data_IF_820332621951
#
_entry.id   IF_820332621951
#
_cell.length_a   1.000
_cell.length_b   1.000
_cell.length_c   1.000
_cell.angle_alpha   90.00
_cell.angle_beta   90.00
_cell.angle_gamma   90.00
#
_symmetry.space_group_name_H-M   'P 1'
#
loop_
_entity.id
_entity.type
_entity.pdbx_description
1 polymer ?
#
# COMPACT_ATOMS: atom_id res chain seq x y z
N UNK A 1 -2.62 9.97 17.97
CA UNK A 1 -3.16 11.20 18.56
C UNK A 1 -2.84 11.71 19.47
N UNK A 2 -3.19 13.40 19.58
CA UNK A 2 -3.26 14.00 20.64
C UNK A 2 -3.93 13.76 22.11
N UNK A 3 -3.20 12.80 22.54
CA UNK A 3 -4.04 12.22 23.91
C UNK A 3 -3.80 12.62 25.12
N UNK A 4 -4.14 12.65 25.85
CA UNK A 4 -3.85 14.10 27.66
C UNK A 4 -2.12 12.82 27.84
N UNK A 5 -2.56 11.17 27.99
CA UNK A 5 -1.79 10.45 28.73
C UNK A 5 -0.65 10.22 27.84
N UNK A 6 -0.58 10.82 26.36
CA UNK A 6 0.52 10.27 25.88
C UNK A 6 0.90 11.66 25.05
N UNK A 7 0.15 12.93 24.88
CA UNK A 7 0.71 13.87 24.12
C UNK A 7 0.67 15.22 25.70
N UNK A 8 0.06 15.47 26.29
CA UNK A 8 -0.34 16.26 26.91
C UNK A 8 1.01 16.05 28.30
N UNK A 9 0.71 15.24 28.91
CA UNK A 9 1.49 14.47 29.91
C UNK A 9 2.95 14.72 29.70
N UNK A 10 3.51 14.95 28.15
CA UNK A 10 5.16 14.77 27.87
C UNK A 10 5.09 16.63 28.01
N UNK A 11 4.29 17.38 28.61
CA UNK A 11 4.43 19.01 28.88
C UNK A 11 5.04 19.49 30.16
N UNK A 12 4.64 17.93 30.91
CA UNK A 12 4.69 18.28 32.43
C UNK A 12 5.72 17.44 33.07
N UNK A 13 6.39 16.11 32.22
CA UNK A 13 7.42 15.43 32.81
C UNK A 13 7.72 14.87 31.99
N UNK A 14 9.43 14.27 32.33
CA UNK A 14 10.44 13.98 31.27
C UNK A 14 10.07 12.96 30.41
N UNK A 15 10.08 12.56 29.25
CA UNK A 15 9.36 11.92 27.98
C UNK A 15 10.83 10.88 27.73
N UNK A 16 11.16 9.61 27.78
CA UNK A 16 11.99 9.12 27.15
C UNK A 16 11.23 7.75 26.24
N UNK A 17 12.12 7.61 25.05
CA UNK A 17 11.38 6.77 24.21
C UNK A 17 11.89 5.37 24.69
N UNK A 18 11.36 3.95 24.55
CA UNK A 18 11.35 2.69 24.88
C UNK A 18 12.82 2.23 23.70
N UNK A 19 13.78 1.39 23.80
CA UNK A 19 14.44 0.65 23.21
C UNK A 19 13.47 0.39 21.74
N UNK A 20 12.76 -0.24 21.67
CA UNK A 20 12.27 -0.36 20.64
C UNK A 20 11.62 0.46 20.11
N UNK A 21 10.84 1.73 20.27
CA UNK A 21 10.67 2.75 19.98
C UNK A 21 11.79 3.79 18.99
N UNK A 22 13.04 3.44 20.02
CA UNK A 22 14.20 3.86 19.83
C UNK A 22 15.00 3.11 18.03
N UNK A 23 14.86 2.09 18.18
CA UNK A 23 14.93 1.27 17.07
C UNK A 23 13.84 1.41 16.00
N UNK A 24 12.88 1.48 15.48
CA UNK A 24 12.01 1.89 15.04
C UNK A 24 11.62 3.44 14.33
N UNK A 25 12.38 4.14 15.22
CA UNK A 25 12.42 6.01 14.43
C UNK A 25 13.82 5.86 14.03
N UNK A 26 14.86 4.79 14.53
CA UNK A 26 16.14 5.26 13.94
C UNK A 26 16.25 4.57 12.67
N UNK A 27 15.02 3.36 12.25
CA UNK A 27 14.94 2.61 10.76
C UNK A 27 14.36 3.46 10.16
N UNK A 28 13.48 4.16 10.11
CA UNK A 28 12.39 5.09 9.62
C UNK A 28 13.39 6.60 9.37
N UNK A 29 14.63 6.82 10.11
CA UNK A 29 15.32 7.92 9.85
C UNK A 29 15.89 7.51 8.30
N UNK A 30 16.80 6.49 8.99
CA UNK A 30 17.51 5.67 7.89
C UNK A 30 16.99 5.61 6.47
N UNK A 31 15.98 5.15 6.51
CA UNK A 31 15.08 5.30 4.83
C UNK A 31 15.07 6.74 4.77
N UNK A 32 14.45 7.72 5.26
CA UNK A 32 14.71 9.72 4.75
C UNK A 32 15.83 9.57 4.93
N UNK A 33 17.01 9.58 5.22
CA UNK A 33 18.23 10.02 5.10
C UNK A 33 19.25 9.38 4.05
N UNK A 34 19.48 7.69 4.23
CA UNK A 34 20.30 7.21 3.17
C UNK A 34 19.45 7.19 2.19
N UNK A 35 18.65 7.37 1.50
CA UNK A 35 17.74 6.65 0.21
C UNK A 35 19.13 6.65 -0.48
N UNK A 36 18.32 5.16 -0.84
CA UNK A 36 19.24 4.51 -2.38
C UNK A 36 18.29 4.55 -3.26
N UNK A 37 18.00 5.17 -4.30
CA UNK A 37 17.43 5.48 -4.96
C UNK A 37 17.53 4.05 -6.44
N UNK A 38 17.13 3.24 -6.85
CA UNK A 38 15.38 3.83 -6.73
C UNK A 38 14.63 3.44 -5.73
N UNK A 39 13.82 4.29 -4.94
CA UNK A 39 12.39 3.72 -3.96
C UNK A 39 11.52 3.48 -4.18
N UNK A 40 10.99 2.50 -3.38
CA UNK A 40 9.25 2.02 -3.62
C UNK A 40 8.79 2.09 -2.51
N UNK A 41 7.39 2.94 -2.27
CA UNK A 41 6.18 2.32 -1.29
C UNK A 41 5.78 1.70 -1.46
N UNK A 42 5.38 0.82 -0.97
CA UNK A 42 4.11 -0.42 -0.66
C UNK A 42 2.82 0.11 0.12
N UNK A 43 1.62 0.73 -0.09
CA UNK A 43 0.87 0.73 1.28
C UNK A 43 -0.33 -0.18 0.73
N UNK A 44 -0.73 -0.33 1.49
CA UNK A 44 -1.99 -1.09 1.97
C UNK A 44 -3.00 -0.40 3.09
N UNK A 45 -4.42 -1.15 2.71
CA UNK A 45 -5.08 -0.49 3.83
C UNK A 45 -6.07 -0.17 2.72
N UNK A 46 -7.40 0.03 3.92
CA UNK A 46 -8.55 0.02 2.99
C UNK A 46 -9.27 1.35 3.56
N UNK A 47 -8.93 2.34 3.84
CA UNK A 47 -9.24 3.60 3.69
C UNK A 47 -7.64 4.44 2.98
N UNK A 48 -8.20 5.38 2.03
CA UNK A 48 -7.36 6.45 1.33
C UNK A 48 -7.33 7.94 2.15
N UNK A 49 -8.60 7.72 2.35
CA UNK A 49 -8.50 9.43 3.23
C UNK A 49 -7.35 9.77 4.43
N UNK A 50 -7.55 8.28 5.07
CA UNK A 50 -6.56 8.55 6.33
C UNK A 50 -4.84 8.00 5.91
N UNK A 51 -4.40 7.78 4.70
CA UNK A 51 -3.45 7.95 4.38
C UNK A 51 -2.62 9.04 3.46
N UNK A 52 -3.85 9.53 2.83
CA UNK A 52 -3.60 10.69 1.64
C UNK A 52 -2.39 12.01 2.43
N UNK A 53 -2.22 11.86 3.52
CA UNK A 53 -1.03 13.52 3.98
C UNK A 53 0.05 12.73 3.71
N UNK A 54 -0.10 10.95 4.06
CA UNK A 54 1.45 10.04 4.26
C UNK A 54 1.71 10.28 2.59
N UNK A 55 0.79 9.54 2.15
CA UNK A 55 0.70 9.44 0.44
C UNK A 55 1.89 11.10 -0.28
N UNK A 56 1.25 12.18 0.05
CA UNK A 56 1.37 13.08 -0.58
C UNK A 56 2.74 13.63 0.11
N UNK A 57 3.37 12.71 1.52
CA UNK A 57 4.38 13.55 1.85
C UNK A 57 5.69 12.53 1.30
N UNK A 58 5.25 11.28 0.62
CA UNK A 58 5.92 10.38 0.11
C UNK A 58 6.28 10.49 -1.17
N UNK A 59 5.41 10.90 -2.03
CA UNK A 59 5.48 11.14 -3.37
C UNK A 59 6.42 12.17 -3.95
N UNK A 60 7.12 13.27 -3.38
CA UNK A 60 8.07 13.79 -3.57
C UNK A 60 9.57 12.90 -3.53
N UNK A 61 9.33 11.99 -2.60
CA UNK A 61 10.43 11.83 -2.16
C UNK A 61 10.91 10.24 -3.00
N UNK A 62 9.72 9.55 -3.25
CA UNK A 62 9.65 8.49 -3.67
C UNK A 62 9.57 8.45 -5.38
N UNK A 63 10.16 7.22 -5.66
CA UNK A 63 10.49 6.85 -7.59
C UNK A 63 8.93 6.32 -7.82
N UNK A 64 8.55 5.18 -6.84
CA UNK A 64 7.51 4.15 -7.54
C UNK A 64 6.28 4.69 -5.80
N UNK A 65 5.25 4.76 -5.74
CA UNK A 65 3.67 3.85 -4.62
C UNK A 65 2.90 3.20 -5.54
N UNK A 66 3.23 2.49 -4.81
CA UNK A 66 1.94 1.10 -5.43
C UNK A 66 1.00 1.25 -4.30
N UNK A 67 0.16 1.25 -4.42
CA UNK A 67 -1.52 1.40 -4.03
C UNK A 67 -2.48 -0.11 -3.85
N UNK A 68 -2.35 -0.73 -2.94
CA UNK A 68 -2.99 -2.26 -2.91
C UNK A 68 -4.36 -2.06 -1.78
N UNK A 69 -4.94 -3.15 -1.51
CA UNK A 69 -5.61 -3.60 -0.38
C UNK A 69 -7.05 -2.31 -0.83
N UNK A 70 -7.91 -2.34 0.14
CA UNK A 70 -9.12 -1.46 -0.29
C UNK A 70 -9.01 0.04 -0.88
N UNK A 71 -8.21 0.30 -0.31
CA UNK A 71 -7.49 1.61 -0.92
C UNK A 71 -7.59 1.73 -2.22
N UNK A 72 -6.98 0.54 -3.22
CA UNK A 72 -6.68 0.21 -4.78
C UNK A 72 -8.28 0.81 -5.25
N UNK A 73 -8.92 0.21 -4.23
CA UNK A 73 -10.68 -0.35 -4.80
C UNK A 73 -11.08 1.46 -5.02
N UNK A 74 -10.89 2.49 -5.26
CA UNK A 74 -10.64 3.63 -4.84
C UNK A 74 -10.35 4.46 -6.30
N UNK A 75 -9.15 3.72 -6.43
CA UNK A 75 -8.38 4.31 -8.03
C UNK A 75 -8.90 3.22 -9.31
N UNK A 76 -9.60 2.32 -8.42
CA UNK A 76 -10.16 1.52 -9.96
C UNK A 76 -11.28 1.80 -10.45
N UNK A 77 -12.36 2.18 -9.25
CA UNK A 77 -13.29 3.06 -9.11
C UNK A 77 -13.47 4.31 -10.11
N UNK A 78 -12.35 5.39 -9.44
CA UNK A 78 -12.03 6.60 -10.47
C UNK A 78 -11.77 6.19 -11.78
N UNK A 79 -10.64 5.27 -11.98
CA UNK A 79 -10.91 5.18 -13.81
C UNK A 79 -12.05 4.72 -14.30
N UNK A 80 -13.23 4.20 -14.30
CA UNK A 80 -14.31 3.88 -14.46
C UNK A 80 -14.70 2.80 -14.46
N UNK A 81 -13.26 1.38 -13.78
CA UNK A 81 -13.83 0.06 -13.63
C UNK A 81 -14.74 -0.14 -12.49
N UNK A 82 -15.85 -1.46 -12.53
CA UNK A 82 -16.22 -1.41 -11.29
C UNK A 82 -15.73 -1.99 -10.50
N UNK A 83 -16.42 -1.85 -8.84
CA UNK A 83 -15.70 -2.69 -8.26
C UNK A 83 -16.30 -3.30 -7.15
N UNK A 84 -17.59 -3.53 -7.77
CA UNK A 84 -18.85 -4.63 -7.16
C UNK A 84 -19.51 -3.89 -5.87
N UNK A 85 -19.20 -4.73 -4.80
CA UNK A 85 -19.48 -4.44 -3.42
C UNK A 85 -18.23 -4.23 -2.39
N UNK A 86 -17.04 -4.42 -2.99
CA UNK A 86 -15.86 -3.71 -2.54
C UNK A 86 -15.52 -2.40 -1.56
N UNK A 87 -14.83 -2.85 -0.54
CA UNK A 87 -14.90 -1.70 0.28
C UNK A 87 -14.10 -0.36 -0.16
N UNK A 88 -14.59 0.65 0.10
CA UNK A 88 -14.66 1.91 -0.88
C UNK A 88 -14.43 3.05 0.04
N UNK A 89 -14.47 4.18 -0.50
CA UNK A 89 -14.87 5.58 0.27
C UNK A 89 -15.37 6.10 -0.87
N UNK A 90 -16.98 6.57 -0.30
CA UNK A 90 -18.02 8.12 -1.23
C UNK A 90 -16.47 9.10 -1.42
N UNK A 91 -16.64 9.92 -2.42
CA UNK A 91 -16.64 10.87 -2.55
C UNK A 91 -15.07 10.98 -2.62
N UNK A 92 -14.36 9.80 -2.72
CA UNK A 92 -12.80 9.76 -3.27
C UNK A 92 -12.02 10.58 -4.14
N UNK A 93 -12.99 10.46 -5.19
CA UNK A 93 -12.62 10.99 -6.75
C UNK A 93 -11.41 12.72 -6.45
N UNK A 94 -11.94 13.23 -5.75
CA UNK A 94 -11.04 14.46 -5.55
C UNK A 94 -9.60 14.15 -4.92
N UNK A 95 -9.46 13.26 -4.02
CA UNK A 95 -8.22 12.49 -3.29
C UNK A 95 -7.55 11.92 -4.17
N UNK A 96 -7.73 11.33 -5.05
CA UNK A 96 -7.25 10.24 -5.76
C UNK A 96 -6.89 11.02 -7.02
N UNK A 97 -7.01 11.97 -7.89
CA UNK A 97 -6.93 13.31 -8.93
C UNK A 97 -5.78 14.46 -7.89
N UNK A 98 -6.20 14.26 -6.94
CA UNK A 98 -5.16 15.04 -5.95
C UNK A 98 -3.91 14.12 -6.31
N UNK A 99 -3.81 12.92 -5.94
CA UNK A 99 -3.01 12.13 -6.12
C UNK A 99 -2.17 11.64 -7.24
N UNK A 100 -2.70 11.82 -8.05
CA UNK A 100 -1.96 11.43 -9.51
C UNK A 100 -1.50 12.90 -9.59
N UNK A 101 -2.29 14.18 -9.53
CA UNK A 101 -2.09 15.28 -10.31
C UNK A 101 -0.39 15.47 -9.18
N UNK A 102 -0.16 15.24 -8.25
CA UNK A 102 1.01 14.99 -7.86
C UNK A 102 1.89 14.73 -7.87
N UNK A 103 1.34 13.14 -8.15
CA UNK A 103 2.87 12.33 -8.97
C UNK A 103 3.11 12.40 -10.52
N UNK A 104 2.44 13.02 -11.17
CA UNK A 104 2.98 13.88 -12.50
C UNK A 104 3.78 14.86 -12.20
N UNK A 105 3.30 15.68 -11.18
CA UNK A 105 4.12 16.92 -10.74
C UNK A 105 5.78 16.76 -10.29
N UNK A 106 6.04 15.57 -9.49
CA UNK A 106 6.94 14.72 -8.67
C UNK A 106 7.67 14.21 -9.66
N UNK A 107 7.04 13.63 -10.64
CA UNK A 107 8.01 12.47 -11.49
C UNK A 107 8.06 10.89 -10.70
N UNK A 108 6.91 10.71 -9.67
CA UNK A 108 6.65 9.80 -9.01
C UNK A 108 5.82 8.76 -9.67
N UNK A 109 6.07 7.17 -10.20
CA UNK A 109 5.05 6.39 -10.52
C UNK A 109 4.13 6.00 -9.56
N UNK A 110 2.80 6.71 -9.60
CA UNK A 110 1.80 5.30 -9.10
C UNK A 110 1.52 4.05 -9.89
N UNK A 111 1.73 3.25 -8.50
CA UNK A 111 0.72 1.75 -9.49
C UNK A 111 -0.02 1.18 -8.40
N UNK A 112 -1.40 0.43 -9.32
CA UNK A 112 -2.75 0.34 -8.56
C UNK A 112 -2.42 -1.32 -9.58
N UNK A 113 -3.76 -1.94 -8.95
CA UNK A 113 -3.68 -3.32 -9.68
C UNK A 113 -4.10 -3.07 -11.11
N UNK A 114 -4.35 -4.35 -11.79
CA UNK A 114 -4.48 -4.23 -12.77
C UNK A 114 -5.42 -5.45 -13.51
N UNK A 115 -4.94 -6.52 -12.17
CA UNK A 115 -6.18 -7.69 -12.32
C UNK A 115 -6.25 -7.86 -10.64
N UNK A 116 -7.42 -8.55 -10.26
CA UNK A 116 -7.87 -8.76 -8.92
C UNK A 116 -7.96 -10.05 -8.49
N UNK A 117 -8.38 -10.66 -7.18
CA UNK A 117 -8.86 -11.16 -6.97
C UNK A 117 -9.95 -11.39 -6.48
N UNK A 118 -11.22 -11.63 -7.17
CA UNK A 118 -12.82 -11.38 -6.04
C UNK A 118 -13.28 -12.60 -5.83
N UNK A 119 -14.39 -12.81 -4.77
CA UNK A 119 -15.23 -13.72 -4.56
C UNK A 119 -16.41 -13.03 -4.31
N UNK A 120 -17.52 -13.85 -3.96
CA UNK A 120 -18.77 -13.51 -3.93
C UNK A 120 -19.22 -12.86 -2.37
N UNK A 121 -18.40 -13.58 -1.28
CA UNK A 121 -18.55 -12.92 -0.03
C UNK A 121 -16.65 -13.40 0.76
N UNK A 122 -16.65 -13.16 2.01
CA UNK A 122 -15.63 -13.33 2.11
C UNK A 122 -14.93 -14.42 2.70
N UNK A 123 -15.84 -15.64 2.96
CA UNK A 123 -15.45 -16.73 2.83
C UNK A 123 -15.07 -17.63 1.38
N UNK A 124 -16.03 -16.96 0.05
CA UNK A 124 -16.15 -17.10 -1.06
C UNK A 124 -15.08 -18.27 -1.92
N UNK A 125 -15.47 -19.24 -2.44
CA UNK A 125 -14.27 -19.07 -3.29
C UNK A 125 -13.65 -17.99 -4.63
N UNK A 126 -12.14 -18.07 -4.21
CA UNK A 126 -11.40 -17.33 -4.71
C UNK A 126 -11.57 -17.00 -6.62
N UNK A 127 -11.34 -15.96 -7.28
CA UNK A 127 -11.49 -16.00 -8.65
C UNK A 127 -10.80 -14.57 -9.42
N UNK A 128 -9.79 -15.18 -10.52
CA UNK A 128 -9.00 -14.38 -10.59
C UNK A 128 -10.39 -13.52 -12.10
N UNK A 129 -10.16 -12.21 -11.63
CA UNK A 129 -10.42 -11.28 -13.19
C UNK A 129 -9.65 -10.43 -13.38
N UNK A 130 -9.74 -10.06 -14.43
CA UNK A 130 -9.15 -8.59 -14.95
C UNK A 130 -10.40 -7.57 -14.87
N UNK A 131 -10.04 -6.34 -14.76
CA UNK A 131 -10.81 -5.11 -13.91
C UNK A 131 -12.20 -4.99 -14.67
N UNK A 132 -12.25 -4.86 -15.96
CA UNK A 132 -13.54 -4.67 -16.95
C UNK A 132 -14.21 -5.78 -16.61
N UNK A 133 -13.78 -7.21 -16.41
CA UNK A 133 -14.65 -7.91 -15.60
C UNK A 133 -15.19 -8.46 -14.04
N UNK A 134 -15.07 -7.58 -13.80
CA UNK A 134 -15.76 -7.67 -11.94
C UNK A 134 -16.91 -6.76 -11.97
N UNK A 135 -18.07 -7.73 -11.50
CA UNK A 135 -19.26 -7.89 -11.49
C UNK A 135 -19.91 -6.71 -10.31
N UNK A 136 -21.22 -6.41 -10.40
CA UNK A 136 -21.51 -5.77 -9.43
C UNK A 136 -21.65 -6.87 -8.12
N UNK A 137 -21.87 -7.85 -7.89
CA UNK A 137 -21.86 -8.90 -6.95
C UNK A 137 -20.38 -9.50 -6.13
N UNK A 138 -19.69 -9.09 -6.93
CA UNK A 138 -18.42 -9.26 -6.96
C UNK A 138 -17.64 -8.40 -5.51
N UNK A 139 -16.75 -9.26 -5.01
CA UNK A 139 -15.85 -7.85 -3.68
C UNK A 139 -14.60 -8.45 -4.15
N UNK A 140 -13.70 -7.71 -4.27
CA UNK A 140 -12.08 -7.77 -4.79
C UNK A 140 -11.61 -7.44 -3.61
N UNK A 141 -10.81 -8.77 -3.02
CA UNK A 141 -10.14 -9.34 -1.56
C UNK A 141 -9.07 -9.55 -2.16
N UNK A 142 -8.05 -9.78 -3.15
CA UNK A 142 -6.72 -9.75 -3.04
C UNK A 142 -6.51 -8.57 -4.98
N UNK A 143 -5.21 -8.90 -4.93
CA UNK A 143 -4.42 -8.37 -6.28
C UNK A 143 -4.47 -9.60 -6.98
N UNK A 144 -4.85 -9.65 -8.17
CA UNK A 144 -4.28 -10.58 -9.17
C UNK A 144 -3.29 -10.84 -9.71
N UNK A 145 -2.52 -12.16 -10.68
CA UNK A 145 -1.51 -12.68 -10.73
C UNK A 145 -0.47 -11.79 -11.32
N UNK A 146 -1.38 -10.68 -12.36
CA UNK A 146 -0.55 -10.16 -13.52
C UNK A 146 0.12 -8.28 -12.42
N UNK A 147 -0.95 -7.88 -11.64
CA UNK A 147 -0.28 -7.00 -10.23
C UNK A 147 0.21 -7.72 -9.75
N UNK A 148 0.71 -8.57 -9.31
CA UNK A 148 1.37 -9.45 -8.49
C UNK A 148 3.07 -9.22 -9.21
N UNK A 149 2.69 -9.87 -10.51
CA UNK A 149 3.89 -9.86 -11.36
C UNK A 149 4.77 -8.30 -11.98
N UNK A 150 3.85 -7.50 -11.91
CA UNK A 150 3.78 -6.18 -12.26
C UNK A 150 4.87 -5.66 -10.47
N UNK A 151 4.09 -6.03 -9.12
CA UNK A 151 4.76 -5.73 -8.53
C UNK A 151 6.26 -5.90 -7.95
N UNK A 152 6.65 -7.31 -8.34
CA UNK A 152 8.04 -8.03 -8.18
C UNK A 152 9.40 -7.62 -9.09
N UNK A 153 8.28 -7.09 -10.29
CA UNK A 153 9.36 -6.74 -11.26
C UNK A 153 9.73 -4.98 -10.51
N UNK A 154 8.87 -4.38 -10.13
CA UNK A 154 9.44 -3.10 -9.31
C UNK A 154 10.56 -3.39 -8.22
N UNK A 155 9.95 -4.31 -7.28
CA UNK A 155 10.86 -4.43 -6.07
C UNK A 155 11.76 -5.04 -6.56
N UNK A 156 12.44 -6.04 -7.77
CA UNK A 156 13.31 -6.28 -8.10
C UNK A 156 14.56 -4.63 -8.63
N UNK A 157 13.85 -3.90 -8.84
CA UNK A 157 14.56 -2.76 -9.68
C UNK A 157 15.12 -1.80 -8.95
N UNK A 158 14.51 -1.84 -6.94
CA UNK A 158 14.35 -0.87 -6.12
C UNK A 158 15.43 -1.18 -4.65
N UNK A 159 15.79 -0.06 -4.99
CA UNK A 159 17.15 -0.10 -4.01
C UNK A 159 16.59 0.28 -2.17
N UNK A 160 15.62 0.64 -2.26
CA UNK A 160 15.16 0.86 -0.91
C UNK A 160 13.77 0.85 -0.83
N UNK A 161 12.60 -0.14 0.08
CA UNK A 161 11.52 -0.61 -0.23
C UNK A 161 10.90 -0.26 1.36
N UNK A 162 9.84 0.63 1.16
CA UNK A 162 9.07 0.60 2.31
C UNK A 162 7.63 -0.15 2.22
N UNK A 163 7.10 -0.67 3.06
CA UNK A 163 5.71 -1.58 2.91
C UNK A 163 5.17 -1.47 4.62
N UNK A 164 4.03 -1.00 4.30
CA UNK A 164 3.08 -0.55 5.11
C UNK A 164 1.70 -1.13 4.70
N UNK A 165 0.92 -2.24 4.96
CA UNK A 165 -0.44 -3.03 4.94
C UNK A 165 -0.39 -3.55 3.85
N UNK A 166 -1.22 -4.77 4.36
CA UNK A 166 -1.50 -5.72 3.21
C UNK A 166 -1.83 -5.36 1.71
N UNK A 167 -1.84 -6.03 0.89
CA UNK A 167 -1.82 -6.45 -0.23
C UNK A 167 -3.55 -6.97 -0.61
N UNK A 168 -4.24 -7.28 0.19
CA UNK A 168 -5.89 -7.54 0.47
C UNK A 168 -6.26 -8.43 1.18
N UNK A 169 -7.31 -9.15 1.84
CA UNK A 169 -8.17 -9.58 2.93
C UNK A 169 -6.95 -11.12 3.21
N UNK A 170 -5.90 -10.57 4.01
CA UNK A 170 -4.98 -11.48 4.29
C UNK A 170 -4.73 -12.92 5.50
N UNK A 171 -6.22 -12.00 6.30
CA UNK A 171 -6.56 -12.91 6.96
C UNK A 171 -7.35 -14.54 6.92
N UNK A 172 -7.85 -14.21 5.74
CA UNK A 172 -8.14 -15.39 4.99
C UNK A 172 -7.26 -15.79 3.80
N UNK A 173 -6.79 -17.20 4.28
CA UNK A 173 -5.61 -17.50 3.22
C UNK A 173 -5.58 -17.98 1.74
N UNK A 174 -6.68 -17.67 1.35
CA UNK A 174 -7.55 -17.61 0.01
C UNK A 174 -7.34 -16.15 -1.03
N UNK A 175 -7.38 -15.26 0.13
CA UNK A 175 -6.73 -14.04 -0.30
C UNK A 175 -5.75 -13.25 0.21
N UNK A 176 -4.52 -14.36 0.41
CA UNK A 176 -3.50 -13.56 1.23
C UNK A 176 -2.19 -13.51 0.59
N UNK A 177 -2.63 -14.41 -1.07
CA UNK A 177 -1.30 -14.72 -2.22
C UNK A 177 -0.39 -13.55 -2.29
N UNK A 178 -1.67 -12.53 -2.83
CA UNK A 178 -0.66 -10.75 -2.89
C UNK A 178 0.13 -10.45 -2.09
N UNK A 179 -0.04 -10.44 -0.54
CA UNK A 179 0.96 -10.38 0.68
C UNK A 179 1.87 -10.79 0.80
N UNK A 180 1.76 -12.27 0.31
CA UNK A 180 2.43 -13.57 0.57
C UNK A 180 3.81 -13.37 -0.41
N UNK A 181 3.21 -13.07 -1.66
CA UNK A 181 4.56 -12.91 -2.74
C UNK A 181 4.85 -12.18 -2.47
N UNK A 182 4.74 -10.23 -1.96
CA UNK A 182 5.27 -9.04 -1.88
C UNK A 182 6.17 -9.49 -0.80
N UNK A 183 6.09 -10.13 0.18
CA UNK A 183 6.77 -10.61 0.82
C UNK A 183 7.91 -11.48 0.87
N UNK A 184 7.35 -12.45 0.26
CA UNK A 184 8.64 -13.46 0.00
C UNK A 184 9.55 -12.91 -1.31
N UNK A 185 9.48 -11.77 -1.98
CA UNK A 185 9.76 -11.50 -3.45
C UNK A 185 10.82 -10.10 -2.00
N UNK A 186 10.30 -9.86 -1.09
CA UNK A 186 11.13 -8.65 -0.47
C UNK A 186 12.74 -9.17 0.02
N UNK A 187 12.12 -10.69 0.95
CA UNK A 187 13.10 -11.61 1.32
C UNK A 187 14.34 -12.05 0.53
N UNK A 188 14.00 -12.59 -0.73
CA UNK A 188 14.64 -13.07 -1.71
C UNK A 188 16.11 -11.72 -2.38
N UNK A 189 14.95 -10.41 -2.30
CA UNK A 189 15.85 -9.31 -2.91
C UNK A 189 16.83 -9.24 -1.75
N UNK A 190 16.49 -9.52 -0.18
CA UNK A 190 17.65 -8.96 0.61
C UNK A 190 18.96 -9.97 0.73
N UNK A 191 18.16 -11.13 0.72
CA UNK A 191 19.42 -12.31 0.64
C UNK A 191 19.97 -12.82 -0.23
N UNK A 192 19.71 -12.18 -1.27
CA UNK A 192 20.58 -12.01 -2.82
C UNK A 192 21.85 -10.95 -2.56
N UNK A 193 21.64 -9.74 -1.61
CA UNK A 193 22.70 -9.03 -1.36
C UNK A 193 23.99 -9.51 -0.29
N UNK A 194 23.50 -10.73 0.19
CA UNK A 194 24.64 -10.90 1.42
C UNK A 194 25.41 -11.77 0.21
N UNK A 195 25.44 -11.83 -0.44
CA UNK A 195 26.73 -13.27 -1.57
C UNK A 195 27.22 -11.63 -2.35
#
# INVERSE_FOLDING_TARGET
RAHASIHEITNFLPSYSGLQLETEVNALKKITSEIKKPITCIIGGSKVSTKINIIKNLIPKFDNIIIVGGMANNIIKYMGNNIGKSVHEENSNPIVEEIFSLSKKENCKIIYPEDVVVAKDFNGSPLNKELNQVNSGDIILDIGPKTISKIKKTINSSKTILWNGPAGYFENPNFAEGSNQIAKKIIEKNMSKEI
#
